data_IF_736474705221
#
_entry.id   IF_736474705221
#
_cell.length_a   1.000
_cell.length_b   1.000
_cell.length_c   1.000
_cell.angle_alpha   90.00
_cell.angle_beta   90.00
_cell.angle_gamma   90.00
#
_symmetry.space_group_name_H-M   'P 1'
#
loop_
_entity.id
_entity.type
_entity.pdbx_description
1 polymer ?
#
# COMPACT_ATOMS: atom_id res chain seq x y z
N UNK A 1 15.12 -30.48 -2.70
CA UNK A 1 13.83 -30.02 -3.18
C UNK A 1 12.63 -30.51 -1.99
N UNK A 2 12.99 -30.16 -1.13
CA UNK A 2 12.17 -30.82 0.04
C UNK A 2 12.91 -29.39 1.49
N UNK A 3 12.12 -28.48 1.58
CA UNK A 3 12.00 -27.55 3.11
C UNK A 3 11.10 -26.41 2.30
N UNK A 4 10.33 -25.99 1.25
CA UNK A 4 9.36 -25.01 1.26
C UNK A 4 7.93 -25.53 1.86
N UNK A 5 7.81 -26.76 2.43
CA UNK A 5 6.59 -27.22 2.90
C UNK A 5 6.66 -27.46 4.10
N UNK A 6 6.16 -26.44 5.37
CA UNK A 6 5.37 -27.01 6.48
C UNK A 6 6.04 -25.84 6.95
N UNK A 7 4.68 -24.57 6.92
CA UNK A 7 4.11 -23.59 8.07
C UNK A 7 2.56 -23.20 7.34
N UNK A 8 2.09 -23.97 8.24
CA UNK A 8 0.68 -23.72 8.19
C UNK A 8 0.13 -22.61 9.23
N UNK A 9 0.16 -21.37 8.85
CA UNK A 9 -0.26 -20.17 8.90
C UNK A 9 0.63 -19.09 8.62
N UNK A 10 1.12 -18.87 6.80
CA UNK A 10 1.37 -17.91 6.50
C UNK A 10 0.35 -16.04 6.95
N UNK A 11 0.50 -15.42 7.39
CA UNK A 11 0.01 -14.24 7.62
C UNK A 11 1.07 -13.70 6.62
N UNK A 12 0.70 -12.22 6.36
CA UNK A 12 1.29 -11.43 5.50
C UNK A 12 2.17 -10.48 6.44
N UNK A 13 1.50 -10.54 7.64
CA UNK A 13 1.92 -9.70 8.47
C UNK A 13 3.26 -10.28 9.38
N UNK A 14 4.14 -8.93 9.45
CA UNK A 14 5.69 -9.03 10.12
C UNK A 14 5.71 -8.59 11.54
N UNK A 15 6.84 -9.28 12.43
CA UNK A 15 7.01 -8.42 13.45
C UNK A 15 8.13 -7.29 13.12
N UNK A 16 8.37 -6.56 13.86
CA UNK A 16 9.55 -5.45 13.60
C UNK A 16 10.83 -6.25 13.59
N UNK A 17 10.98 -7.39 14.21
CA UNK A 17 12.25 -8.13 14.20
C UNK A 17 12.33 -8.79 12.69
N UNK A 18 11.40 -9.36 12.50
CA UNK A 18 11.16 -10.01 10.98
C UNK A 18 11.11 -8.97 9.73
N UNK A 19 10.68 -7.43 9.84
CA UNK A 19 10.92 -6.18 8.71
C UNK A 19 12.41 -6.10 9.14
N UNK A 20 13.11 -5.85 10.32
CA UNK A 20 14.42 -5.56 10.97
C UNK A 20 15.38 -6.49 10.36
N UNK A 21 15.32 -7.27 9.31
CA UNK A 21 15.70 -9.34 9.22
C UNK A 21 15.60 -8.89 7.70
N UNK A 22 15.31 -8.47 6.94
CA UNK A 22 15.08 -8.56 5.22
C UNK A 22 16.08 -8.99 4.67
N UNK A 23 15.98 -9.62 3.96
CA UNK A 23 17.14 -10.01 2.26
C UNK A 23 18.05 -9.14 2.46
N UNK A 24 17.15 -7.66 1.90
CA UNK A 24 18.05 -6.93 1.82
C UNK A 24 18.69 -5.99 2.89
N UNK A 25 18.59 -6.15 4.10
CA UNK A 25 19.30 -6.12 5.34
C UNK A 25 20.36 -6.79 5.56
N UNK A 26 19.87 -8.24 5.49
CA UNK A 26 20.68 -9.23 5.59
C UNK A 26 22.16 -9.52 5.07
N UNK A 27 21.80 -8.53 3.69
CA UNK A 27 22.62 -8.07 2.39
C UNK A 27 23.90 -6.61 3.02
N UNK A 28 23.57 -6.10 4.14
CA UNK A 28 24.25 -4.77 4.40
C UNK A 28 23.56 -3.78 4.07
N UNK A 29 22.17 -3.44 3.67
CA UNK A 29 21.52 -2.08 3.24
C UNK A 29 20.57 -1.54 4.61
N UNK A 30 21.07 -0.37 4.81
CA UNK A 30 20.26 0.10 6.03
C UNK A 30 19.42 0.48 6.03
N UNK A 31 18.35 0.59 7.33
CA UNK A 31 16.89 0.50 7.05
C UNK A 31 16.34 1.42 6.43
N UNK A 32 17.02 2.80 6.39
CA UNK A 32 16.75 3.96 6.03
C UNK A 32 17.20 4.08 4.38
N UNK A 33 18.28 3.39 3.51
CA UNK A 33 18.16 3.24 2.09
C UNK A 33 17.55 1.91 1.88
N UNK A 34 16.93 0.85 2.42
CA UNK A 34 15.33 0.05 2.35
C UNK A 34 14.10 1.17 2.20
N UNK A 35 14.01 1.53 3.24
CA UNK A 35 12.61 2.42 3.43
C UNK A 35 12.25 3.38 1.93
N UNK A 36 13.87 3.67 1.56
CA UNK A 36 13.61 4.65 0.44
C UNK A 36 13.67 4.12 -1.11
N UNK A 37 14.28 2.97 -0.82
CA UNK A 37 14.12 2.43 -2.67
C UNK A 37 12.60 1.95 -2.11
N UNK A 38 11.95 1.20 -0.95
CA UNK A 38 10.18 0.38 -1.07
C UNK A 38 9.73 2.20 -1.34
N UNK A 39 9.45 3.48 -0.91
CA UNK A 39 9.05 4.38 -1.16
C UNK A 39 9.07 4.93 -2.69
N UNK A 40 10.42 4.98 -3.39
CA UNK A 40 10.88 4.97 -4.77
C UNK A 40 9.99 4.29 -5.65
N UNK A 41 10.37 2.39 -5.53
CA UNK A 41 9.71 1.95 -6.10
C UNK A 41 8.02 2.19 -6.11
N UNK A 42 7.52 2.01 -5.21
CA UNK A 42 5.96 2.07 -4.98
C UNK A 42 5.41 3.87 -5.75
N UNK A 43 6.27 5.09 -5.64
CA UNK A 43 5.86 5.64 -6.29
C UNK A 43 6.13 5.71 -8.01
N UNK A 44 7.24 4.92 -8.48
CA UNK A 44 7.18 4.37 -10.07
C UNK A 44 5.86 3.94 -10.65
N UNK A 45 5.27 2.52 -9.28
CA UNK A 45 4.05 1.93 -9.46
C UNK A 45 3.20 3.18 -9.73
N UNK A 46 2.80 4.12 -9.07
CA UNK A 46 1.74 4.81 -8.53
C UNK A 46 2.35 5.92 -10.03
N UNK A 47 3.03 6.68 -10.51
CA UNK A 47 3.33 7.07 -11.98
C UNK A 47 2.71 6.63 -13.14
N UNK A 48 3.69 5.40 -13.09
CA UNK A 48 2.50 4.20 -14.22
C UNK A 48 1.79 4.25 -13.81
N UNK A 49 0.96 3.65 -12.97
CA UNK A 49 -0.38 3.44 -13.26
C UNK A 49 -1.44 4.66 -13.00
N UNK A 50 -1.37 5.61 -12.37
CA UNK A 50 -1.93 6.44 -12.93
C UNK A 50 -2.33 7.18 -14.23
N UNK A 51 -1.09 7.09 -15.13
CA UNK A 51 -1.13 7.36 -16.55
C UNK A 51 -2.03 6.06 -17.56
N UNK A 52 -1.83 5.20 -16.67
CA UNK A 52 -3.06 3.96 -17.60
C UNK A 52 -4.48 3.89 -16.72
N UNK A 53 -4.54 4.91 -16.25
CA UNK A 53 -5.79 5.51 -15.60
C UNK A 53 -6.15 3.76 -14.91
N UNK A 54 -5.48 3.39 -13.57
CA UNK A 54 -5.73 2.42 -12.84
C UNK A 54 -6.03 3.50 -11.51
N UNK A 55 -6.23 4.42 -10.90
CA UNK A 55 -5.90 5.32 -10.05
C UNK A 55 -7.80 4.96 -9.33
N UNK A 56 -8.81 4.77 -9.89
CA UNK A 56 -10.12 4.55 -9.47
C UNK A 56 -10.81 3.22 -9.20
N UNK A 57 -9.36 2.13 -8.62
CA UNK A 57 -9.44 0.89 -8.19
C UNK A 57 -8.43 0.54 -7.23
N UNK A 58 -8.53 -0.52 -6.48
CA UNK A 58 -7.42 -0.73 -5.43
C UNK A 58 -6.42 -1.50 -6.18
N UNK A 59 -6.11 -1.75 -7.12
CA UNK A 59 -5.15 -2.01 -7.80
C UNK A 59 -3.82 -1.55 -7.52
N UNK A 60 -3.66 0.19 -7.65
CA UNK A 60 -2.40 0.32 -7.25
C UNK A 60 -2.24 -0.03 -6.08
N UNK A 61 -2.89 -0.12 -4.89
CA UNK A 61 -2.21 -0.57 -3.59
C UNK A 61 -1.97 -2.34 -3.41
N UNK A 62 -2.91 -2.79 -4.34
CA UNK A 62 -2.66 -4.44 -4.27
C UNK A 62 -1.12 -4.47 -4.91
N UNK A 63 -0.94 -3.93 -6.26
CA UNK A 63 0.47 -3.68 -7.16
C UNK A 63 1.74 -3.41 -5.69
N UNK A 64 1.22 -1.80 -5.16
CA UNK A 64 2.32 -1.72 -3.66
C UNK A 64 2.46 -3.06 -2.75
N UNK A 65 1.13 -3.28 -2.34
CA UNK A 65 1.18 -4.61 -1.42
C UNK A 65 1.97 -5.85 -1.81
N UNK A 66 1.99 -6.52 -3.47
CA UNK A 66 3.02 -7.34 -3.71
C UNK A 66 3.93 -6.66 -4.11
N UNK A 67 4.66 -5.78 -4.09
CA UNK A 67 5.89 -5.31 -3.97
C UNK A 67 6.42 -5.00 -2.56
N UNK A 68 6.09 -5.17 -2.15
CA UNK A 68 6.29 -5.21 -0.37
C UNK A 68 6.39 -6.05 0.14
N UNK A 69 5.37 -7.21 -0.28
CA UNK A 69 5.30 -8.90 -0.16
C UNK A 69 6.78 -9.55 -0.95
N UNK A 70 7.15 -9.00 -2.06
CA UNK A 70 7.90 -9.70 -2.41
C UNK A 70 9.73 -9.32 -1.94
N UNK A 71 9.56 -8.27 -1.39
CA UNK A 71 10.83 -7.63 -0.71
C UNK A 71 11.05 -7.77 0.34
N UNK A 72 10.13 -8.69 1.43
CA UNK A 72 10.32 -9.79 2.46
C UNK A 72 11.16 -11.29 1.86
N UNK A 73 10.90 -11.41 0.88
CA UNK A 73 11.81 -12.81 0.20
C UNK A 73 12.71 -12.46 -0.98
N UNK A 74 13.11 -11.16 -1.29
CA UNK A 74 13.81 -10.74 -2.33
C UNK A 74 14.71 -9.67 -1.84
N UNK A 75 15.72 -9.69 -2.16
CA UNK A 75 17.41 -8.21 -1.78
C UNK A 75 16.59 -7.19 -3.35
N UNK A 76 16.33 -6.19 -2.79
CA UNK A 76 16.72 -4.59 -3.75
C UNK A 76 17.99 -5.23 -4.85
N UNK A 77 19.04 -5.62 -3.85
CA UNK A 77 20.51 -5.69 -4.95
C UNK A 77 20.17 -6.60 -5.61
N UNK A 78 19.25 -7.76 -5.49
CA UNK A 78 18.99 -8.87 -6.95
C UNK A 78 18.16 -8.43 -7.88
N UNK A 79 17.14 -7.93 -7.43
CA UNK A 79 16.39 -7.54 -7.97
C UNK A 79 15.76 -6.11 -8.42
N UNK A 80 16.15 -5.14 -9.28
CA UNK A 80 15.54 -3.76 -9.02
C UNK A 80 14.69 -3.81 -9.18
N UNK A 81 13.90 -2.09 -8.33
CA UNK A 81 12.66 -2.05 -8.27
C UNK A 81 11.77 -1.35 -9.49
N UNK A 82 12.76 -1.17 -10.34
CA UNK A 82 12.22 -0.89 -11.73
C UNK A 82 11.32 -1.87 -12.52
N UNK A 83 12.11 -3.40 -12.49
CA UNK A 83 11.22 -4.04 -13.18
C UNK A 83 10.36 -4.86 -12.17
N UNK A 84 10.36 -4.71 -10.65
CA UNK A 84 9.36 -5.26 -9.88
C UNK A 84 7.90 -4.67 -10.48
N UNK A 85 8.27 -2.91 -9.97
CA UNK A 85 7.07 -2.04 -9.90
C UNK A 85 6.61 -2.67 -11.44
N UNK A 86 6.81 -2.82 -12.49
CA UNK A 86 6.33 -3.33 -13.75
C UNK A 86 5.50 -4.63 -13.47
N UNK A 87 6.33 -5.94 -12.61
CA UNK A 87 5.50 -6.98 -12.93
C UNK A 87 4.63 -6.85 -11.66
N UNK A 88 4.57 -6.37 -11.10
CA UNK A 88 3.55 -6.05 -9.34
C UNK A 88 2.50 -5.35 -10.34
N UNK A 89 2.39 -4.07 -11.09
CA UNK A 89 1.20 -3.47 -11.76
C UNK A 89 0.65 -4.22 -12.35
N UNK A 90 1.34 -5.45 -13.42
CA UNK A 90 0.66 -6.49 -14.32
C UNK A 90 0.05 -7.47 -13.71
N UNK A 91 0.77 -7.99 -12.61
CA UNK A 91 -0.19 -9.39 -12.18
C UNK A 91 -1.41 -8.09 -11.17
N UNK A 92 -1.25 -7.08 -10.69
CA UNK A 92 -2.48 -6.83 -9.42
C UNK A 92 -3.56 -6.55 -10.69
N UNK A 93 -3.26 -5.39 -11.64
CA UNK A 93 -3.84 -5.30 -13.22
C UNK A 93 -4.52 -6.92 -13.49
N UNK A 94 -4.27 -7.68 -13.39
CA UNK A 94 -5.15 -9.21 -13.36
C UNK A 94 -5.64 -9.53 -12.10
N UNK A 95 -5.57 -9.65 -11.17
CA UNK A 95 -6.42 -9.91 -9.89
C UNK A 95 -7.28 -8.74 -9.21
N UNK A 96 -7.32 -7.84 -10.23
CA UNK A 96 -8.52 -6.28 -9.79
C UNK A 96 -9.20 -6.47 -11.05
N UNK A 97 -8.91 -7.68 -11.72
CA UNK A 97 -10.12 -7.12 -12.73
C UNK A 97 -9.86 -6.38 -13.56
N UNK A 98 -8.80 -5.38 -13.95
CA UNK A 98 -8.19 -4.09 -14.37
C UNK A 98 -7.35 -4.08 -15.29
N UNK A 99 -7.21 -5.69 -16.08
CA UNK A 99 -5.70 -6.27 -16.80
C UNK A 99 -5.15 -4.80 -17.94
N UNK A 100 -3.93 -4.79 -18.07
CA UNK A 100 -3.46 -3.94 -18.84
C UNK A 100 -2.35 -4.98 -19.94
N UNK A 101 -2.29 -4.73 -20.89
CA UNK A 101 -0.92 -5.89 -21.90
C UNK A 101 0.09 -4.90 -21.19
N UNK A 102 1.03 -6.35 -21.58
CA UNK A 102 2.21 -5.72 -20.65
C UNK A 102 3.69 -4.88 -21.98
N UNK A 103 3.10 -5.32 -23.05
CA UNK A 103 3.02 -3.72 -23.94
C UNK A 103 3.24 -2.45 -23.46
N UNK A 104 1.85 -2.12 -23.10
CA UNK A 104 1.32 -0.98 -22.85
C UNK A 104 1.64 -0.50 -21.51
N UNK A 105 2.19 -1.31 -20.65
CA UNK A 105 2.51 -0.94 -19.31
C UNK A 105 4.04 -0.69 -19.41
N UNK A 106 4.91 -1.27 -20.30
CA UNK A 106 6.31 -0.88 -21.10
C UNK A 106 6.27 0.54 -21.70
N UNK A 107 5.47 0.72 -22.50
CA UNK A 107 5.21 1.74 -23.37
C UNK A 107 5.07 2.75 -22.48
N UNK A 108 4.49 3.04 -21.82
CA UNK A 108 3.99 4.19 -20.24
C UNK A 108 5.24 4.37 -19.58
N UNK A 109 5.42 3.06 -19.06
CA UNK A 109 6.73 3.30 -18.52
C UNK A 109 8.15 3.99 -19.00
N UNK A 110 8.28 3.42 -20.10
CA UNK A 110 9.40 4.08 -21.36
C UNK A 110 8.82 5.67 -21.52
N UNK A 111 8.00 5.57 -21.39
CA UNK A 111 7.41 7.52 -21.58
C UNK A 111 7.54 8.31 -20.42
N UNK A 112 6.69 7.97 -19.50
CA UNK A 112 6.29 8.64 -17.85
C UNK A 112 7.76 8.49 -17.20
N UNK A 113 8.87 7.84 -17.64
CA UNK A 113 10.13 7.29 -16.75
C UNK A 113 11.33 7.05 -17.76
N UNK A 114 11.56 7.63 -18.77
CA UNK A 114 12.75 8.08 -19.85
C UNK A 114 14.28 7.30 -19.12
N UNK A 115 14.44 7.85 -18.17
CA UNK A 115 15.64 8.02 -17.52
C UNK A 115 15.64 6.61 -16.47
N UNK A 116 14.77 6.10 -16.47
CA UNK A 116 14.41 4.77 -15.37
C UNK A 116 14.38 3.57 -16.57
N UNK A 117 13.98 3.75 -18.06
CA UNK A 117 13.33 2.62 -18.86
C UNK A 117 13.98 2.90 -20.16
N UNK A 118 14.69 4.16 -20.54
CA UNK A 118 14.94 3.79 -21.96
C UNK A 118 15.94 2.54 -22.23
N UNK A 119 16.95 2.44 -21.29
CA UNK A 119 18.07 1.72 -21.59
C UNK A 119 17.46 0.06 -21.57
N UNK A 120 16.27 -0.42 -21.33
CA UNK A 120 15.80 -1.50 -21.38
C UNK A 120 15.55 -2.08 -22.96
N UNK A 121 16.20 -3.21 -23.63
CA UNK A 121 15.79 -3.44 -24.87
C UNK A 121 14.80 -4.02 -24.73
N UNK A 122 14.04 -3.26 -26.21
CA UNK A 122 12.73 -3.38 -26.56
C UNK A 122 12.27 -4.82 -27.15
N UNK A 123 13.11 -5.50 -27.59
CA UNK A 123 12.48 -7.11 -27.43
C UNK A 123 12.27 -8.15 -26.16
N UNK A 124 13.83 -7.68 -25.15
CA UNK A 124 13.50 -8.39 -23.88
C UNK A 124 12.96 -7.99 -23.19
N UNK A 125 12.24 -6.78 -22.60
CA UNK A 125 12.01 -6.07 -21.74
C UNK A 125 10.71 -6.70 -21.40
N UNK A 126 9.43 -7.18 -22.15
CA UNK A 126 8.73 -7.76 -21.90
C UNK A 126 8.67 -9.20 -21.36
N UNK A 127 9.59 -9.72 -21.97
CA UNK A 127 9.64 -11.08 -21.58
C UNK A 127 10.49 -10.92 -20.06
N UNK A 128 10.90 -10.12 -19.61
CA UNK A 128 11.37 -9.65 -18.11
C UNK A 128 10.22 -9.50 -17.26
N UNK A 129 9.29 -8.71 -17.92
CA UNK A 129 8.32 -8.49 -16.94
C UNK A 129 7.35 -9.62 -16.62
N UNK A 130 7.26 -10.79 -17.65
CA UNK A 130 6.29 -12.15 -17.56
C UNK A 130 7.29 -13.07 -17.08
N UNK A 131 8.48 -12.91 -16.80
CA UNK A 131 9.65 -13.40 -15.88
C UNK A 131 9.44 -13.13 -14.55
N UNK A 132 9.23 -11.90 -14.58
CA UNK A 132 9.32 -11.30 -12.99
C UNK A 132 7.76 -11.58 -12.24
N UNK A 133 6.88 -11.61 -13.08
CA UNK A 133 5.32 -12.01 -12.74
C UNK A 133 5.46 -13.57 -11.79
N UNK A 134 6.10 -14.44 -13.57
CA UNK A 134 6.31 -15.86 -12.45
C UNK A 134 7.07 -16.24 -11.10
N UNK A 135 7.95 -15.11 -11.21
CA UNK A 135 8.72 -15.33 -9.67
C UNK A 135 7.74 -14.87 -8.40
N UNK A 136 7.29 -13.70 -8.99
CA UNK A 136 6.32 -13.10 -7.75
C UNK A 136 4.97 -13.66 -7.50
N UNK A 137 4.33 -14.93 -8.23
CA UNK A 137 3.32 -15.60 -8.03
C UNK A 137 3.60 -16.90 -7.50
N UNK A 138 5.14 -17.04 -7.53
CA UNK A 138 5.90 -18.43 -6.54
C UNK A 138 6.14 -17.77 -5.43
N UNK A 139 6.61 -16.42 -5.25
CA UNK A 139 6.89 -15.99 -4.25
C UNK A 139 5.73 -15.54 -3.04
N UNK A 140 4.80 -15.22 -3.87
CA UNK A 140 3.60 -15.33 -3.34
C UNK A 140 2.50 -16.62 -2.83
N UNK A 141 3.32 -17.46 -3.17
CA UNK A 141 2.49 -18.61 -2.78
C UNK A 141 1.29 -18.77 -3.93
N UNK A 142 1.27 -18.29 -4.90
CA UNK A 142 -0.06 -18.11 -5.20
C UNK A 142 -0.77 -17.28 -4.62
N UNK A 143 -1.24 -16.84 -3.36
CA UNK A 143 -1.95 -15.97 -2.50
C UNK A 143 -1.87 -14.68 -2.84
N UNK A 144 -2.43 -14.82 -3.69
CA UNK A 144 -3.19 -13.35 -4.28
C UNK A 144 -4.14 -12.38 -4.20
N UNK A 145 -5.10 -13.19 -3.20
CA UNK A 145 -5.92 -12.61 -2.78
C UNK A 145 -6.03 -11.16 -1.60
N UNK A 146 -5.96 -9.70 -1.92
CA UNK A 146 -5.49 -8.72 -0.81
C UNK A 146 -7.25 -8.05 -0.47
N UNK A 147 -7.46 -8.44 0.69
CA UNK A 147 -8.48 -7.04 1.28
C UNK A 147 -8.06 -5.69 1.20
N UNK A 148 -8.56 -4.67 0.81
CA UNK A 148 -7.99 -3.08 0.56
C UNK A 148 -8.17 -2.21 2.09
N UNK A 149 -7.64 -1.98 2.47
CA UNK A 149 -8.49 -1.20 3.69
C UNK A 149 -9.17 0.07 3.16
N UNK A 150 -9.15 0.51 1.82
CA UNK A 150 -10.08 1.49 1.19
C UNK A 150 -11.75 0.47 1.63
N UNK A 151 -11.52 -0.60 1.06
CA UNK A 151 -13.04 -1.39 1.30
C UNK A 151 -13.94 -1.17 3.09
N UNK A 152 -12.83 -0.86 3.64
CA UNK A 152 -13.29 -1.52 5.03
C UNK A 152 -13.64 1.01 5.47
N UNK A 153 -12.95 1.29 4.93
CA UNK A 153 -13.11 2.81 5.53
C UNK A 153 -14.24 3.38 4.97
N UNK A 154 -14.96 2.78 3.60
CA UNK A 154 -16.34 3.17 3.44
C UNK A 154 -17.32 2.43 3.85
N UNK A 155 -16.71 1.31 4.56
CA UNK A 155 -17.88 0.47 5.52
C UNK A 155 -18.13 1.21 6.62
N UNK A 156 -16.75 1.40 7.46
CA UNK A 156 -17.11 1.93 8.47
C UNK A 156 -17.30 3.02 8.86
N UNK A 157 -17.06 4.20 7.52
CA UNK A 157 -17.47 5.60 7.92
C UNK A 157 -19.13 5.78 7.76
N UNK A 158 -20.01 4.11 7.33
CA UNK A 158 -21.56 4.34 7.55
C UNK A 158 -22.33 4.24 8.71
N UNK A 159 -21.25 4.04 9.87
CA UNK A 159 -21.71 3.82 10.82
C UNK A 159 -22.11 5.33 11.87
N UNK A 160 -21.32 6.40 11.64
CA UNK A 160 -21.80 7.50 12.34
C UNK A 160 -22.79 8.61 11.24
N UNK A 161 -23.48 8.45 12.40
CA UNK A 161 -24.37 9.92 12.58
C UNK A 161 -23.93 11.08 12.22
N UNK A 162 -23.51 11.25 10.98
CA UNK A 162 -23.33 12.43 10.33
C UNK A 162 -23.41 12.97 9.32
N UNK A 163 -23.66 13.53 8.85
CA UNK A 163 -24.08 14.74 7.26
C UNK A 163 -23.39 13.81 6.48
N UNK A 164 -23.96 13.55 5.55
CA UNK A 164 -23.58 12.52 4.46
C UNK A 164 -22.31 13.06 3.63
N UNK A 165 -22.67 14.49 2.82
CA UNK A 165 -21.52 15.75 2.10
C UNK A 165 -20.19 15.59 3.59
N UNK A 166 -20.57 16.00 4.76
CA UNK A 166 -19.16 15.57 5.50
C UNK A 166 -18.50 14.64 5.54
N UNK A 167 -19.15 13.55 5.80
CA UNK A 167 -18.42 12.05 5.72
C UNK A 167 -18.18 11.57 4.47
N UNK A 168 -18.47 12.15 3.50
CA UNK A 168 -17.84 11.69 2.31
C UNK A 168 -16.11 12.79 1.79
N UNK A 169 -16.56 14.18 2.67
CA UNK A 169 -14.94 14.76 2.32
C UNK A 169 -14.27 13.89 3.40
N UNK A 170 -14.40 13.68 4.85
CA UNK A 170 -13.85 13.07 5.61
C UNK A 170 -13.50 11.70 4.98
N UNK A 171 -13.97 10.65 4.30
CA UNK A 171 -13.35 9.61 3.26
C UNK A 171 -12.45 9.88 2.37
N UNK A 172 -12.72 10.98 1.57
CA UNK A 172 -12.06 11.19 0.51
C UNK A 172 -10.20 11.96 1.08
N UNK A 173 -10.54 12.49 1.97
CA UNK A 173 -9.54 13.03 2.55
C UNK A 173 -8.40 11.62 3.26
N UNK A 174 -9.18 10.83 3.61
CA UNK A 174 -8.84 9.49 4.07
C UNK A 174 -8.42 8.25 2.76
N UNK A 175 -8.73 8.30 1.99
CA UNK A 175 -8.59 8.08 1.19
C UNK A 175 -7.34 8.65 0.07
N UNK A 176 -6.98 9.92 0.17
CA UNK A 176 -6.14 10.11 -0.33
C UNK A 176 -4.70 9.98 0.89
N UNK A 177 -5.05 10.18 1.58
CA UNK A 177 -4.17 10.02 2.80
C UNK A 177 -3.03 8.16 2.52
N UNK A 178 -4.41 7.68 2.44
CA UNK A 178 -3.90 6.22 2.41
C UNK A 178 -3.16 6.34 1.06
N UNK A 179 -3.60 6.50 -0.18
CA UNK A 179 -2.52 6.52 -1.28
C UNK A 179 -0.79 7.13 -0.94
N UNK A 180 -0.87 8.78 -0.04
CA UNK A 180 0.26 8.95 -0.20
C UNK A 180 1.43 8.44 0.85
N UNK A 181 0.53 7.23 2.08
CA UNK A 181 1.12 6.10 2.64
C UNK A 181 1.51 4.87 2.00
N UNK A 182 1.05 4.59 0.51
CA UNK A 182 1.48 3.67 -0.34
C UNK A 182 2.61 3.03 -0.28
N UNK A 183 3.86 4.32 0.05
CA UNK A 183 5.63 3.47 0.33
C UNK A 183 5.51 3.44 1.40
N UNK A 184 4.69 3.05 2.65
CA UNK A 184 5.02 2.83 4.28
C UNK A 184 5.06 1.14 3.95
N UNK A 185 5.56 0.44 4.95
CA UNK A 185 5.20 -1.12 4.93
C UNK A 185 4.03 -1.51 5.64
N UNK A 186 2.89 -0.74 5.89
CA UNK A 186 1.71 -0.87 6.80
C UNK A 186 1.12 -1.92 6.44
N UNK A 187 1.06 -2.36 5.54
CA UNK A 187 0.62 -3.59 4.75
C UNK A 187 0.71 -4.91 4.79
N UNK A 188 2.23 -4.96 5.71
CA UNK A 188 3.03 -6.14 6.06
C UNK A 188 2.94 -5.99 7.84
N UNK A 189 2.33 -4.94 8.39
CA UNK A 189 2.91 -4.85 9.60
C UNK A 189 1.37 -4.91 10.84
N UNK A 190 0.13 -4.68 9.40
CA UNK A 190 -1.42 -4.32 10.03
C UNK A 190 -2.41 -4.84 9.00
N UNK A 191 -3.11 -5.74 9.63
CA UNK A 191 -4.63 -6.18 8.81
C UNK A 191 -5.09 -4.70 8.41
N UNK A 192 -5.69 -4.98 7.01
CA UNK A 192 -6.30 -3.82 6.70
C UNK A 192 -7.51 -2.95 7.16
N UNK A 193 -8.23 -3.71 7.86
CA UNK A 193 -9.30 -3.76 8.77
C UNK A 193 -8.42 -2.46 9.65
N UNK A 194 -7.48 -2.26 10.19
CA UNK A 194 -6.64 -1.87 11.46
C UNK A 194 -6.16 -0.54 10.78
N UNK A 195 -5.77 -0.67 9.52
CA UNK A 195 -5.07 0.65 8.89
C UNK A 195 -6.38 1.39 8.30
N UNK A 196 -7.24 1.10 8.55
CA UNK A 196 -8.72 1.64 7.81
C UNK A 196 -9.18 2.71 9.09
N UNK A 197 -9.17 2.18 10.29
CA UNK A 197 -9.69 2.19 11.20
C UNK A 197 -8.46 3.97 11.59
N UNK A 198 -7.48 3.35 11.83
CA UNK A 198 -6.35 4.02 12.25
C UNK A 198 -6.46 5.80 11.35
N UNK A 199 -6.54 5.16 9.51
CA UNK A 199 -5.93 6.44 8.29
C UNK A 199 -8.03 7.00 8.62
N UNK A 200 -8.98 6.34 9.19
CA UNK A 200 -10.73 7.31 9.44
C UNK A 200 -10.79 7.75 10.79
N UNK A 201 -9.83 7.36 11.86
CA UNK A 201 -9.40 8.23 13.21
C UNK A 201 -8.66 9.14 12.76
N UNK A 202 -7.96 9.58 12.01
CA UNK A 202 -6.74 10.23 11.84
C UNK A 202 -7.68 11.39 10.96
N UNK A 203 -8.19 11.03 10.17
CA UNK A 203 -9.27 11.89 9.27
C UNK A 203 -10.54 12.40 9.99
N UNK A 204 -10.80 11.82 11.00
CA UNK A 204 -12.16 12.46 11.73
C UNK A 204 -11.49 13.48 12.75
N UNK A 205 -10.33 13.16 13.22
CA UNK A 205 -9.44 14.39 14.17
C UNK A 205 -8.98 15.45 13.10
N UNK A 206 -8.18 15.45 12.31
CA UNK A 206 -8.09 16.34 11.46
C UNK A 206 -9.39 17.50 10.91
N UNK A 207 -10.52 16.97 10.54
CA UNK A 207 -11.41 17.66 10.20
C UNK A 207 -12.56 18.40 12.29
N UNK A 208 -11.76 18.05 13.27
CA UNK A 208 -12.05 18.70 14.30
C UNK A 208 -13.63 17.93 14.69
N UNK A 209 -13.95 16.88 14.44
CA UNK A 209 -14.93 16.53 14.63
C UNK A 209 -15.16 15.82 16.34
N UNK A 210 -15.46 16.46 17.03
CA UNK A 210 -16.07 16.00 18.64
C UNK A 210 -16.55 14.32 18.49
N UNK A 211 -15.52 13.74 19.13
CA UNK A 211 -15.70 12.13 19.59
C UNK A 211 -16.65 11.80 20.42
N UNK A 212 -16.98 12.83 21.43
CA UNK A 212 -17.73 12.75 22.65
C UNK A 212 -19.14 12.81 22.53
N UNK A 213 -19.43 14.30 21.72
CA UNK A 213 -20.70 14.46 20.88
C UNK A 213 -20.93 13.55 19.88
N UNK A 214 -19.91 13.17 18.88
CA UNK A 214 -20.84 11.88 18.12
C UNK A 214 -21.34 10.84 17.84
N UNK A 215 -22.41 10.26 17.70
CA UNK A 215 -23.13 9.09 18.02
C UNK A 215 -23.22 8.12 16.79
N UNK A 216 -22.69 7.11 16.87
CA UNK A 216 -22.46 5.94 15.73
C UNK A 216 -23.41 4.75 16.49
N UNK A 217 -23.38 3.45 15.66
CA UNK A 217 -24.08 2.63 15.73
C UNK A 217 -23.49 1.57 16.27
N UNK A 218 -24.56 1.21 17.73
CA UNK A 218 -24.20 0.32 18.63
C UNK A 218 -22.72 1.01 19.35
N UNK A 219 -22.68 2.13 20.03
CA UNK A 219 -22.01 2.74 20.98
C UNK A 219 -22.30 1.82 22.40
N UNK A 220 -21.44 1.72 22.59
CA UNK A 220 -21.13 1.17 24.18
C UNK A 220 -20.18 2.18 25.24
N UNK A 221 -20.66 2.60 25.93
CA UNK A 221 -20.45 3.80 27.21
C UNK A 221 -19.19 3.46 27.24
N UNK A 222 -17.73 4.42 27.10
CA UNK A 222 -16.10 4.36 27.14
C UNK A 222 -16.01 3.55 26.38
N UNK A 223 -16.08 3.41 25.30
CA UNK A 223 -15.54 2.38 24.25
C UNK A 223 -15.16 2.90 23.08
N UNK A 224 -14.14 2.89 22.09
CA UNK A 224 -14.35 3.66 21.27
C UNK A 224 -14.69 2.99 19.70
N UNK A 225 -15.10 3.65 19.08
CA UNK A 225 -16.08 3.34 17.93
C UNK A 225 -15.50 1.89 17.22
N UNK A 226 -14.11 1.94 16.89
CA UNK A 226 -13.46 0.47 16.32
C UNK A 226 -13.65 -0.76 17.04
N UNK A 227 -14.05 -0.48 18.07
CA UNK A 227 -13.81 -2.36 19.31
C UNK A 227 -15.04 -3.21 18.29
N UNK A 228 -16.19 -2.42 17.95
CA UNK A 228 -17.17 -3.28 17.56
C UNK A 228 -16.89 -4.17 15.98
N UNK A 229 -15.54 -3.34 15.73
CA UNK A 229 -14.53 -4.36 14.32
C UNK A 229 -13.65 -5.33 14.86
N UNK A 230 -13.46 -4.49 15.60
CA UNK A 230 -11.13 -5.10 16.12
C UNK A 230 -11.08 -5.18 17.52
N UNK A 231 -11.21 -6.15 17.86
CA UNK A 231 -10.94 -6.72 19.22
C UNK A 231 -9.67 -6.54 19.86
N UNK A 232 -9.45 -5.81 21.32
CA UNK A 232 -8.06 -6.04 21.51
C UNK A 232 -7.00 -4.71 21.15
N UNK A 233 -7.93 -3.73 20.07
CA UNK A 233 -7.21 -2.64 19.59
C UNK A 233 -7.27 -1.62 20.47
N UNK A 234 -6.02 -1.17 20.85
CA UNK A 234 -5.79 0.36 22.18
C UNK A 234 -6.06 1.51 21.45
N UNK A 235 -6.29 2.62 22.01
CA UNK A 235 -6.20 3.74 21.68
C UNK A 235 -4.34 3.85 21.49
N UNK A 236 -3.66 3.44 22.06
CA UNK A 236 -1.98 3.94 21.72
C UNK A 236 -2.06 3.75 20.82
N UNK A 237 -1.90 2.20 19.92
CA UNK A 237 -1.94 1.64 18.85
C UNK A 237 -2.56 2.15 17.94
N UNK A 238 -3.42 3.03 18.08
CA UNK A 238 -4.10 3.76 17.15
C UNK A 238 -3.28 5.18 16.52
N UNK A 239 -3.05 5.51 17.80
CA UNK A 239 -2.46 7.30 17.90
C UNK A 239 -1.24 6.56 17.31
N UNK A 240 -0.55 5.78 17.78
CA UNK A 240 1.13 5.58 17.01
C UNK A 240 0.81 4.84 15.71
N UNK A 241 0.02 4.49 15.17
CA UNK A 241 -0.08 4.39 13.70
C UNK A 241 -0.42 5.77 13.13
N UNK A 242 -1.40 6.28 13.32
CA UNK A 242 -1.80 8.01 13.10
C UNK A 242 -0.29 8.89 13.12
N UNK A 243 0.55 8.91 14.34
CA UNK A 243 1.75 9.83 14.32
C UNK A 243 2.48 9.29 13.32
N UNK A 244 3.14 7.93 13.26
CA UNK A 244 3.75 7.57 12.46
C UNK A 244 3.19 8.00 10.40
N UNK A 245 2.05 7.70 10.22
CA UNK A 245 1.26 7.89 9.32
C UNK A 245 1.53 9.20 9.05
N UNK A 246 1.29 10.43 9.55
CA UNK A 246 1.48 11.56 9.73
C UNK A 246 2.76 12.07 9.24
N UNK A 247 3.53 11.72 10.61
CA UNK A 247 5.50 12.03 9.96
C UNK A 247 5.67 11.69 8.17
N UNK A 248 5.22 10.38 8.30
CA UNK A 248 5.31 10.29 6.68
C UNK A 248 4.94 11.14 5.83
N UNK A 249 3.66 11.19 6.07
CA UNK A 249 3.11 12.03 5.17
C UNK A 249 3.53 13.79 4.61
N UNK A 250 3.93 14.15 6.08
CA UNK A 250 4.81 15.69 6.30
C UNK A 250 6.07 15.65 5.95
N UNK A 251 6.96 14.71 5.72
CA UNK A 251 8.64 14.20 5.31
C UNK A 251 8.04 14.55 3.83
N UNK A 252 7.34 14.30 2.84
CA UNK A 252 7.12 13.49 1.88
C UNK A 252 6.38 14.46 0.78
N UNK A 253 5.15 15.19 1.45
CA UNK A 253 4.17 15.89 0.73
C UNK A 253 4.72 17.04 0.99
N UNK A 254 5.39 17.65 1.59
CA UNK A 254 5.90 18.79 1.75
C UNK A 254 6.95 19.04 0.77
N UNK A 255 7.18 17.88 0.02
CA UNK A 255 8.34 17.93 -1.58
C UNK A 255 7.89 17.76 -2.65
N UNK A 256 6.74 17.25 -2.90
CA UNK A 256 5.91 17.06 -3.78
C UNK A 256 5.12 18.06 -3.93
N UNK A 257 4.42 19.34 -3.19
CA UNK A 257 3.56 20.39 -3.19
C UNK A 257 3.90 21.23 -4.53
N UNK A 258 4.90 20.81 -5.06
CA UNK A 258 5.35 21.58 -6.39
C UNK A 258 4.34 21.25 -7.46
N UNK A 259 4.03 19.90 -7.78
CA UNK A 259 3.27 19.21 -8.90
C UNK A 259 2.01 19.11 -8.80
N UNK A 260 1.52 18.79 -7.55
CA UNK A 260 -0.18 18.39 -8.25
C UNK A 260 -1.63 19.49 -7.89
N UNK A 261 -1.08 20.84 -8.03
CA UNK A 261 -1.56 22.23 -8.22
C UNK A 261 -1.83 22.53 -9.12
N UNK A 262 -2.23 21.51 -10.19
CA UNK A 262 -2.61 22.07 -12.19
C UNK A 262 -2.89 20.34 -12.72
N UNK A 263 -3.99 20.12 -12.25
CA UNK A 263 -4.92 19.18 -13.44
C UNK A 263 -6.23 19.13 -13.33
#
# INVERSE_FOLDING_TARGET
MSEIVMNANRGWIFSPEELGNSPSRREGMSAEQEQDLRRAGCGILWQIGISMKLSEQPTLSTACSFFHRFYMFHSFKEYPAELAALGCLFLAGKVEETPKKCKDIVSVATQCLPDKYSDYPNLTFQSDVFNFERILLATLGFDVYLENPYTFLVQYAKIFDLEIEKMREIVQFAWTFLNDCAGMTLCLEYDPEIIAIAILQLALKFYEIDMDALHWQQKEPNEPWWTQFVTGLTNKMIDELCHRALDYYEKHTSSNSAHHIGA
#
